data_IF_655439371188
#
_entry.id   IF_655439371188
#
_cell.length_a   1.000
_cell.length_b   1.000
_cell.length_c   1.000
_cell.angle_alpha   90.00
_cell.angle_beta   90.00
_cell.angle_gamma   90.00
#
_symmetry.space_group_name_H-M   'P 1'
#
loop_
_entity.id
_entity.type
_entity.pdbx_description
1 polymer ?
#
# COMPACT_ATOMS: atom_id res chain seq x y z
N UNK A 1 -10.56 4.10 -14.81
CA UNK A 1 -9.13 3.71 -14.93
C UNK A 1 -8.83 2.49 -14.93
N UNK A 2 -8.23 1.80 -16.09
CA UNK A 2 -7.52 0.83 -15.87
C UNK A 2 -6.31 0.60 -15.36
N UNK A 3 -6.62 0.11 -14.31
CA UNK A 3 -5.79 -0.02 -13.16
C UNK A 3 -4.54 -1.10 -13.60
N UNK A 4 -3.43 -0.99 -14.48
CA UNK A 4 -2.41 -1.68 -15.05
C UNK A 4 -1.53 -1.80 -13.87
N UNK A 5 -1.38 -3.47 -13.68
CA UNK A 5 -0.92 -3.91 -12.46
C UNK A 5 0.55 -3.45 -12.78
N UNK A 6 1.21 -2.56 -12.11
CA UNK A 6 2.38 -2.19 -12.18
C UNK A 6 3.16 -2.19 -10.45
N UNK A 7 3.94 -2.32 -10.35
CA UNK A 7 5.10 -2.67 -9.11
C UNK A 7 5.82 -1.15 -8.86
N UNK A 8 5.13 -0.58 -7.72
CA UNK A 8 6.01 0.56 -7.07
C UNK A 8 7.19 0.24 -6.13
N UNK A 9 8.50 0.94 -6.59
CA UNK A 9 9.24 0.43 -5.34
C UNK A 9 9.25 1.95 -4.21
N UNK A 10 10.16 1.77 -3.06
CA UNK A 10 10.40 2.29 -2.13
C UNK A 10 9.61 4.02 -2.25
N UNK A 11 10.70 4.44 -3.51
CA UNK A 11 11.03 5.88 -3.50
C UNK A 11 9.53 6.43 -4.50
N UNK A 12 9.19 5.30 -5.04
CA UNK A 12 7.90 6.09 -5.64
C UNK A 12 6.31 6.21 -4.61
N UNK A 13 6.18 5.15 -3.77
CA UNK A 13 5.51 4.98 -2.61
C UNK A 13 5.48 6.06 -1.56
N UNK A 14 6.52 6.33 -1.29
CA UNK A 14 6.93 7.79 -0.71
C UNK A 14 6.76 8.65 -1.20
N UNK A 15 6.79 9.23 -2.86
CA UNK A 15 6.63 10.51 -3.35
C UNK A 15 4.49 10.22 -3.84
N UNK A 16 4.26 8.80 -4.01
CA UNK A 16 2.69 8.93 -4.23
C UNK A 16 1.86 9.10 -2.57
N UNK A 17 2.08 8.70 -1.42
CA UNK A 17 1.98 8.52 -0.21
C UNK A 17 1.70 10.28 0.46
N UNK A 18 3.27 11.04 -0.23
CA UNK A 18 3.64 12.01 0.43
C UNK A 18 4.03 11.68 2.07
N UNK A 19 4.92 10.73 2.02
CA UNK A 19 4.98 10.25 3.78
C UNK A 19 6.38 10.20 3.39
N UNK A 20 6.88 10.18 4.33
CA UNK A 20 8.33 9.80 4.90
C UNK A 20 8.76 8.51 4.82
N UNK A 21 9.63 7.81 4.80
CA UNK A 21 10.39 6.51 4.54
C UNK A 21 9.78 5.92 6.59
N UNK A 22 10.31 6.93 6.90
CA UNK A 22 9.98 6.44 8.33
C UNK A 22 8.37 5.67 8.72
N UNK A 23 7.79 7.20 8.68
CA UNK A 23 6.13 7.36 8.40
C UNK A 23 5.68 5.86 7.88
N UNK A 24 5.96 5.82 6.14
CA UNK A 24 5.13 4.32 5.49
C UNK A 24 6.06 3.21 6.34
N UNK A 25 6.85 3.03 6.84
CA UNK A 25 7.34 1.83 7.82
C UNK A 25 6.34 1.54 9.26
N UNK A 26 6.00 2.69 9.93
CA UNK A 26 4.66 2.86 10.89
C UNK A 26 4.03 2.69 10.97
N UNK A 27 3.14 2.86 9.08
CA UNK A 27 1.47 2.89 8.72
C UNK A 27 1.63 1.20 8.51
N UNK A 28 2.94 0.56 7.75
CA UNK A 28 2.69 -0.51 7.45
C UNK A 28 2.73 -1.52 9.13
N UNK A 29 3.60 -0.94 10.65
CA UNK A 29 3.70 -1.71 11.38
C UNK A 29 2.40 -1.72 11.95
N UNK A 30 1.69 -0.30 11.68
CA UNK A 30 0.38 0.09 12.44
C UNK A 30 -0.69 -1.18 11.86
N UNK A 31 -0.73 -1.27 10.58
CA UNK A 31 -1.81 -2.11 9.70
C UNK A 31 -2.47 -1.34 8.63
N UNK A 32 -1.73 0.41 8.87
CA UNK A 32 -2.97 1.18 7.69
C UNK A 32 -2.01 1.18 6.49
N UNK A 33 -1.00 0.44 6.39
CA UNK A 33 -0.59 0.54 5.11
C UNK A 33 -0.09 -0.85 4.26
N UNK A 34 -0.30 -1.39 3.11
CA UNK A 34 0.26 -2.87 2.91
C UNK A 34 1.16 -3.39 2.98
N UNK A 35 1.51 -4.48 3.26
CA UNK A 35 3.07 -4.81 3.22
C UNK A 35 3.58 -5.01 1.84
N UNK A 36 5.02 -4.56 1.66
CA UNK A 36 5.82 -4.72 0.38
C UNK A 36 5.35 -6.47 -0.34
N UNK A 37 5.50 -6.78 -1.03
CA UNK A 37 5.80 -8.00 -1.75
C UNK A 37 7.53 -7.74 -2.14
N UNK A 38 7.43 -9.09 -2.18
CA UNK A 38 8.97 -9.47 -2.48
C UNK A 38 9.19 -9.99 -4.05
N UNK A 39 9.40 -9.08 -5.17
CA UNK A 39 9.76 -9.24 -6.33
C UNK A 39 10.95 -10.07 -7.33
N UNK A 40 11.76 -10.27 -5.93
CA UNK A 40 13.27 -10.51 -6.43
C UNK A 40 14.38 -11.46 -5.29
N UNK A 41 15.19 -11.82 -4.83
CA UNK A 41 16.23 -12.16 -3.82
C UNK A 41 16.08 -10.38 -2.94
N UNK A 42 16.59 -9.33 -3.38
CA UNK A 42 16.41 -8.33 -2.50
C UNK A 42 15.78 -7.05 -2.86
N UNK A 43 14.85 -7.36 -3.43
CA UNK A 43 13.90 -6.57 -4.30
C UNK A 43 12.76 -6.65 -3.47
N UNK A 44 11.99 -5.17 -3.49
CA UNK A 44 10.65 -5.05 -2.46
C UNK A 44 9.76 -4.36 -3.54
N UNK A 45 8.68 -4.90 -3.53
CA UNK A 45 7.68 -3.51 -4.36
C UNK A 45 6.51 -3.82 -3.77
N UNK A 46 5.66 -2.57 -4.48
CA UNK A 46 4.20 -2.40 -3.82
C UNK A 46 3.36 -2.73 -4.86
N UNK A 47 1.86 -3.25 -5.24
CA UNK A 47 1.25 -3.29 -5.89
C UNK A 47 0.93 -1.99 -6.43
N UNK A 48 0.82 -1.08 -7.54
CA UNK A 48 0.21 0.22 -7.66
C UNK A 48 -1.47 0.54 -7.13
N UNK A 49 -2.44 -0.61 -7.94
CA UNK A 49 -3.57 -0.75 -7.37
C UNK A 49 -3.63 -0.56 -5.71
N UNK A 50 -2.63 -1.23 -4.52
CA UNK A 50 -2.69 -1.18 -3.78
C UNK A 50 -2.80 0.18 -2.96
N UNK A 51 -1.79 0.91 -3.58
CA UNK A 51 -1.37 1.89 -3.10
C UNK A 51 -2.56 3.00 -2.79
N UNK A 52 -2.77 2.99 -4.70
CA UNK A 52 -3.98 3.81 -5.70
C UNK A 52 -5.26 3.77 -4.16
N UNK A 53 -5.43 2.78 -3.29
CA UNK A 53 -6.79 2.33 -2.91
C UNK A 53 -6.55 2.92 -1.50
N UNK A 54 -5.55 2.55 -0.98
CA UNK A 54 -5.35 3.33 0.31
C UNK A 54 -5.37 4.92 0.16
N UNK A 55 -4.66 5.48 -1.14
CA UNK A 55 -3.99 6.93 -0.96
C UNK A 55 -5.96 7.46 -0.86
N UNK A 56 -7.21 6.31 -1.81
CA UNK A 56 -8.51 7.13 -1.96
C UNK A 56 -9.18 6.93 -0.95
N UNK A 57 -9.13 5.77 0.02
CA UNK A 57 -9.53 5.78 1.52
C UNK A 57 -8.82 6.94 2.13
N UNK A 58 -7.66 7.18 2.20
CA UNK A 58 -7.22 8.42 2.84
C UNK A 58 -7.66 9.86 2.32
N UNK A 59 -8.34 9.87 1.19
CA UNK A 59 -8.81 11.15 0.60
C UNK A 59 -10.52 10.99 0.96
N UNK A 60 -10.72 10.02 0.90
CA UNK A 60 -12.27 9.91 1.66
C UNK A 60 -12.33 9.91 3.09
N UNK A 61 -10.85 9.95 4.10
CA UNK A 61 -11.15 10.06 5.13
C UNK A 61 -11.72 9.13 5.96
N UNK A 62 -10.94 8.16 5.44
CA UNK A 62 -11.24 6.84 6.47
C UNK A 62 -10.89 6.67 7.42
N UNK A 63 -11.79 6.04 8.35
CA UNK A 63 -10.63 5.93 9.57
C UNK A 63 -9.35 4.97 9.89
N UNK A 64 -9.11 4.42 10.92
CA UNK A 64 -7.59 3.38 10.75
C UNK A 64 -8.46 2.06 10.83
N UNK A 65 -9.46 1.74 11.39
CA UNK A 65 -10.62 0.77 11.33
C UNK A 65 -10.35 0.07 9.75
N UNK A 66 -11.29 0.94 9.07
CA UNK A 66 -11.35 0.69 7.69
C UNK A 66 -10.12 0.55 6.91
N UNK A 67 -9.03 1.39 7.22
CA UNK A 67 -7.54 1.16 6.44
C UNK A 67 -6.74 -0.57 7.09
N UNK A 68 -7.52 -0.82 7.96
CA UNK A 68 -7.13 -2.53 8.53
C UNK A 68 -7.93 -3.03 7.57
N UNK A 69 -9.20 -3.29 7.81
CA UNK A 69 -10.28 -4.04 7.09
C UNK A 69 -9.61 -3.51 5.04
N UNK A 70 -9.35 -2.67 4.55
CA UNK A 70 -9.02 -2.59 3.35
C UNK A 70 -7.56 -3.20 3.13
N UNK A 71 -6.96 -2.70 4.08
CA UNK A 71 -5.60 -3.62 3.59
C UNK A 71 -5.44 -4.91 4.30
N UNK A 72 -6.44 -5.86 4.83
CA UNK A 72 -6.82 -7.36 4.81
C UNK A 72 -7.64 -7.75 3.72
N UNK A 73 -8.24 -7.13 3.21
CA UNK A 73 -8.89 -7.66 1.73
C UNK A 73 -8.15 -7.05 0.77
N UNK A 74 -6.34 -6.66 0.84
CA UNK A 74 -6.08 -6.47 -0.30
C UNK A 74 -5.05 -7.64 -0.20
N UNK A 75 -4.90 -7.55 1.29
CA UNK A 75 -3.94 -8.80 1.44
C UNK A 75 -4.38 -10.50 1.06
N UNK A 76 -6.09 -10.80 1.25
CA UNK A 76 -6.41 -11.76 1.11
C UNK A 76 -6.74 -11.72 -0.65
N UNK A 77 -6.52 -10.54 -1.52
CA UNK A 77 -6.95 -10.63 -3.04
C UNK A 77 -5.75 -10.85 -3.66
N UNK A 78 -4.68 -10.85 -2.84
CA UNK A 78 -3.28 -11.74 -3.08
C UNK A 78 -3.35 -13.33 -3.18
N UNK A 79 -3.93 -13.75 -2.50
CA UNK A 79 -3.88 -15.29 -2.34
C UNK A 79 -4.63 -16.04 -3.44
N UNK A 80 -5.72 -15.12 -4.10
CA UNK A 80 -6.26 -15.85 -5.02
C UNK A 80 -5.66 -16.10 -6.58
#
# INVERSE_FOLDING_TARGET
>A
MPHTLSFLRRPEVERRIGRSRASVYADIAAGLLPRPVKIGQRAVAWPSHEIDAVISALTAGATPEEMHALVNQLHAARVQ
#
